data_IF_273105510765
#
_entry.id   IF_273105510765
#
_cell.length_a   1.000
_cell.length_b   1.000
_cell.length_c   1.000
_cell.angle_alpha   90.00
_cell.angle_beta   90.00
_cell.angle_gamma   90.00
#
_symmetry.space_group_name_H-M   'P 1'
#
loop_
_entity.id
_entity.type
_entity.pdbx_description
1 polymer ?
#
# COMPACT_ATOMS: atom_id res chain seq x y z
N UNK A 1 -2.13 14.58 2.39
CA UNK A 1 -1.32 14.65 1.59
C UNK A 1 -1.06 13.99 0.34
N UNK A 2 -0.52 12.32 0.15
CA UNK A 2 -0.63 11.45 -0.83
C UNK A 2 -2.40 11.19 -1.23
N UNK A 3 -2.79 11.00 -2.05
CA UNK A 3 -4.41 10.64 -2.60
C UNK A 3 -5.16 12.08 -2.66
N UNK A 4 -4.73 12.74 -1.48
CA UNK A 4 -5.78 14.00 -1.81
C UNK A 4 -4.83 15.49 -2.51
N UNK A 5 -3.87 15.73 -2.25
CA UNK A 5 -3.00 16.91 -2.27
C UNK A 5 -2.10 16.37 -4.10
N UNK A 6 -1.71 15.27 -3.61
CA UNK A 6 -1.17 14.87 -5.21
C UNK A 6 -1.89 13.51 -5.09
N UNK A 7 -2.98 13.04 -6.40
CA UNK A 7 -3.96 12.60 -6.92
C UNK A 7 -3.43 11.86 -7.70
N UNK A 8 -3.17 10.57 -8.44
CA UNK A 8 -3.09 9.67 -9.09
C UNK A 8 -4.21 9.67 -10.38
N UNK A 9 -3.34 9.40 -11.29
CA UNK A 9 -3.54 9.96 -12.97
C UNK A 9 -5.22 9.63 -12.75
N UNK A 10 -5.35 8.08 -12.78
CA UNK A 10 -6.14 7.22 -12.39
C UNK A 10 -6.47 6.10 -11.67
N UNK A 11 -7.74 5.40 -11.95
CA UNK A 11 -7.87 4.25 -10.89
C UNK A 11 -7.17 3.23 -10.90
N UNK A 12 -6.03 2.45 -11.57
CA UNK A 12 -5.08 1.39 -12.12
C UNK A 12 -4.01 1.40 -11.03
N UNK A 13 -3.86 2.93 -10.80
CA UNK A 13 -2.45 2.73 -9.56
C UNK A 13 -3.15 3.15 -8.01
N UNK A 14 -4.31 3.05 -7.83
CA UNK A 14 -4.94 2.74 -6.43
C UNK A 14 -4.13 2.21 -5.64
N UNK A 15 -3.76 1.13 -5.89
CA UNK A 15 -2.57 0.55 -5.08
C UNK A 15 -1.69 1.52 -4.19
N UNK A 16 -1.00 1.99 -4.85
CA UNK A 16 -0.09 3.25 -4.47
C UNK A 16 -0.70 4.13 -3.92
N UNK A 17 -1.77 4.69 -3.35
CA UNK A 17 -2.83 5.49 -2.82
C UNK A 17 -3.16 5.29 -1.22
N UNK A 18 -3.35 3.56 -1.57
CA UNK A 18 -4.28 3.03 -0.16
C UNK A 18 -2.94 1.97 0.24
N UNK A 19 -2.35 1.48 -0.79
CA UNK A 19 -0.93 0.54 0.41
C UNK A 19 0.07 1.68 0.60
N UNK A 20 0.67 2.83 0.51
CA UNK A 20 1.03 3.89 1.13
C UNK A 20 0.37 4.45 2.38
N UNK A 21 -1.00 4.66 2.08
CA UNK A 21 -1.60 5.11 3.68
C UNK A 21 -1.50 3.73 4.42
N UNK A 22 -1.82 2.86 3.89
CA UNK A 22 -1.56 1.84 5.01
C UNK A 22 0.18 1.19 5.45
N UNK A 23 1.11 1.71 4.79
CA UNK A 23 1.98 1.39 4.99
C UNK A 23 2.23 2.51 6.54
N UNK A 24 1.95 4.10 5.86
CA UNK A 24 2.53 5.42 6.92
C UNK A 24 1.54 5.45 7.74
N UNK A 25 0.33 4.74 8.19
CA UNK A 25 -0.46 4.43 8.91
C UNK A 25 0.10 3.94 10.31
N UNK A 26 0.88 3.11 10.42
CA UNK A 26 2.05 2.19 11.76
C UNK A 26 2.98 3.64 11.71
N UNK A 27 3.77 4.25 10.94
CA UNK A 27 4.75 5.35 11.57
C UNK A 27 3.72 6.90 12.17
N UNK A 28 2.53 7.02 11.59
CA UNK A 28 1.69 7.93 12.37
C UNK A 28 1.60 7.78 13.53
N UNK A 29 0.63 6.51 13.90
CA UNK A 29 -0.22 5.66 15.15
C UNK A 29 2.03 5.81 15.96
N UNK A 30 2.91 5.15 15.32
CA UNK A 30 3.99 4.68 16.43
C UNK A 30 4.39 6.70 16.82
N UNK A 31 4.57 6.96 15.80
CA UNK A 31 4.72 8.57 16.79
C UNK A 31 4.05 8.89 17.48
N UNK A 32 2.48 8.86 17.85
CA UNK A 32 1.65 9.47 18.37
C UNK A 32 1.71 8.41 19.66
N UNK A 33 2.06 6.86 19.77
CA UNK A 33 2.00 6.00 20.78
C UNK A 33 3.34 5.07 21.01
N UNK A 34 4.69 5.88 20.77
CA UNK A 34 5.86 5.15 21.35
C UNK A 34 5.89 3.91 21.36
N UNK A 35 5.25 3.64 22.34
CA UNK A 35 5.19 2.80 23.59
C UNK A 35 4.70 1.16 23.11
N UNK A 36 3.97 1.31 21.92
CA UNK A 36 3.33 0.45 21.91
C UNK A 36 4.36 -0.57 20.53
N UNK A 37 4.91 -0.46 20.22
CA UNK A 37 5.82 -1.07 19.10
C UNK A 37 5.04 -1.21 17.64
N UNK A 38 3.78 -0.17 17.53
CA UNK A 38 2.96 -0.64 16.18
C UNK A 38 3.55 -0.85 14.91
N UNK A 39 4.57 -0.18 14.79
CA UNK A 39 5.56 -0.63 13.88
C UNK A 39 5.61 -2.52 13.05
N UNK A 40 5.81 -3.37 14.37
CA UNK A 40 5.49 -4.58 14.43
C UNK A 40 4.79 -5.51 13.57
N UNK A 41 3.63 -4.71 13.90
CA UNK A 41 1.94 -4.89 13.35
C UNK A 41 2.29 -5.35 12.32
N UNK A 42 2.59 -4.38 11.34
CA UNK A 42 2.44 -4.84 9.92
C UNK A 42 2.52 -6.05 9.33
N UNK A 43 3.32 -6.53 9.60
CA UNK A 43 4.19 -8.14 8.99
C UNK A 43 2.95 -8.98 9.50
N UNK A 44 2.03 -8.94 10.91
CA UNK A 44 1.02 -9.81 11.05
C UNK A 44 0.04 -9.39 10.29
N UNK A 45 -0.73 -8.07 10.29
CA UNK A 45 -1.66 -7.41 9.84
C UNK A 45 -1.95 -7.16 8.76
N UNK A 46 -0.84 -7.39 7.36
CA UNK A 46 -0.51 -7.19 6.11
C UNK A 46 0.36 -7.78 5.03
N UNK A 47 1.57 -8.13 5.86
CA UNK A 47 2.64 -9.38 5.31
C UNK A 47 1.78 -10.73 5.36
N UNK A 48 1.85 -11.35 6.20
CA UNK A 48 1.22 -12.17 6.31
C UNK A 48 -0.30 -12.52 5.92
N UNK A 49 -0.80 -11.53 5.98
CA UNK A 49 -2.43 -11.38 5.68
C UNK A 49 -2.31 -11.76 4.04
N UNK A 50 -1.87 -10.71 3.70
CA UNK A 50 -1.90 -10.75 1.89
C UNK A 50 -0.99 -12.28 1.57
N UNK A 51 0.05 -12.86 1.91
CA UNK A 51 0.29 -13.60 1.78
C UNK A 51 -0.40 -15.19 1.71
N UNK A 52 -1.35 -15.01 2.43
CA UNK A 52 -2.64 -16.21 2.31
C UNK A 52 -3.56 -15.82 1.10
N UNK A 53 -3.76 -14.43 0.55
CA UNK A 53 -4.01 -14.78 -0.40
C UNK A 53 -3.39 -14.30 -2.24
N UNK A 54 -2.27 -14.15 -2.01
CA UNK A 54 -1.54 -13.71 -3.02
C UNK A 54 -0.88 -14.89 -3.28
N UNK A 55 -0.73 -16.00 -2.76
CA UNK A 55 0.15 -17.38 -2.88
C UNK A 55 -1.23 -18.07 -3.73
N UNK A 56 -2.41 -17.73 -3.99
CA UNK A 56 -3.67 -18.03 -4.91
C UNK A 56 -3.25 -18.35 -6.60
N UNK A 57 -3.41 -19.02 -6.76
CA UNK A 57 -3.85 -18.94 -8.33
C UNK A 57 -4.47 -17.97 -9.16
N UNK A 58 -5.62 -17.84 -8.59
CA UNK A 58 -6.71 -16.49 -8.48
C UNK A 58 -6.35 -15.09 -8.18
N UNK A 59 -4.85 -14.96 -7.69
CA UNK A 59 -4.23 -13.45 -7.29
C UNK A 59 -4.08 -12.87 -8.65
N UNK A 60 -3.49 -11.82 -8.32
CA UNK A 60 -3.44 -10.75 -9.42
C UNK A 60 -2.11 -9.56 -8.77
N UNK A 61 -1.89 -8.95 -9.79
CA UNK A 61 -0.92 -8.02 -9.93
C UNK A 61 -1.26 -6.63 -9.37
N UNK A 62 -0.16 -6.01 -8.75
CA UNK A 62 -0.72 -4.88 -7.81
C UNK A 62 -0.91 -3.76 -8.79
N UNK A 63 -0.61 -3.47 -10.32
CA UNK A 63 -0.51 -2.28 -11.59
C UNK A 63 -2.16 -3.17 -12.14
N UNK A 64 -2.61 -2.44 -12.40
CA UNK A 64 -3.69 -2.86 -13.86
C UNK A 64 -2.94 -2.05 -15.06
N UNK A 65 -3.77 -2.04 -16.46
CA UNK A 65 -3.40 -1.02 -17.48
C UNK A 65 -4.47 -0.16 -17.05
N UNK A 66 -4.33 0.75 -17.80
CA UNK A 66 -5.48 1.99 -17.46
C UNK A 66 -6.42 1.45 -18.24
N UNK A 67 -6.73 0.96 -19.67
CA UNK A 67 -7.46 0.84 -20.36
C UNK A 67 -8.38 -0.56 -19.61
N UNK A 68 -7.94 -1.34 -19.41
CA UNK A 68 -8.62 -2.50 -18.12
C UNK A 68 -9.57 -1.97 -16.96
N UNK A 69 -9.60 -0.84 -16.58
CA UNK A 69 -9.94 -0.47 -15.71
C UNK A 69 -11.45 0.79 -16.27
N UNK A 70 -12.20 0.69 -17.05
CA UNK A 70 -13.33 1.86 -17.11
C UNK A 70 -14.33 1.90 -16.24
N UNK A 71 -14.81 0.81 -16.22
CA UNK A 71 -16.63 0.89 -15.82
C UNK A 71 -16.53 0.63 -14.12
N UNK A 72 -17.36 1.30 -13.39
CA UNK A 72 -17.46 1.42 -11.60
C UNK A 72 -17.36 0.30 -10.70
N UNK A 73 -17.65 -0.84 -11.88
CA UNK A 73 -17.70 -2.50 -11.11
C UNK A 73 -15.77 -2.86 -11.04
N UNK A 74 -15.58 -2.55 -12.00
CA UNK A 74 -14.23 -2.69 -12.48
C UNK A 74 -12.64 -1.81 -11.16
N UNK A 75 -13.36 -0.64 -11.16
CA UNK A 75 -13.24 0.43 -9.68
C UNK A 75 -12.94 -0.31 -8.41
N UNK A 76 -14.50 -0.99 -8.52
CA UNK A 76 -14.38 -1.16 -6.95
C UNK A 76 -13.73 -2.70 -7.04
N UNK A 77 -13.39 -3.45 -7.05
CA UNK A 77 -12.79 -4.39 -7.68
C UNK A 77 -11.04 -4.55 -7.24
N UNK A 78 -10.39 -3.38 -7.74
CA UNK A 78 -9.41 -2.94 -6.61
C UNK A 78 -9.32 -2.54 -5.25
N UNK A 79 -10.51 -2.57 -4.76
CA UNK A 79 -10.64 -2.15 -3.09
C UNK A 79 -10.20 -3.55 -2.58
N UNK A 80 -9.24 -4.21 -2.33
CA UNK A 80 -9.27 -5.31 -1.91
C UNK A 80 -7.65 -5.52 -1.24
N UNK A 81 -7.29 -6.95 -0.82
CA UNK A 81 -6.39 -7.01 0.31
C UNK A 81 -4.84 -6.92 -1.09
N UNK A 82 -5.07 -7.18 -2.08
CA UNK A 82 -3.82 -7.13 -2.65
C UNK A 82 -3.55 -5.25 -2.95
N UNK A 83 -4.20 -4.51 -3.32
CA UNK A 83 -4.06 -2.82 -3.25
C UNK A 83 -3.41 -2.32 -2.22
N UNK A 84 -4.48 -2.87 -0.83
CA UNK A 84 -3.81 -2.40 0.64
C UNK A 84 -2.69 -3.08 0.71
N UNK A 85 -2.79 -4.38 1.24
CA UNK A 85 -1.89 -4.92 2.31
C UNK A 85 -0.69 -5.49 1.46
N UNK A 86 -0.45 -6.10 0.19
CA UNK A 86 0.65 -6.14 -0.44
C UNK A 86 1.15 -4.77 -0.99
N UNK A 87 0.47 -4.07 -1.35
CA UNK A 87 0.74 -2.19 -1.64
C UNK A 87 1.72 -1.59 -0.50
N UNK A 88 1.20 -1.72 0.72
CA UNK A 88 1.94 -1.25 1.87
C UNK A 88 3.02 -2.52 2.19
N UNK A 89 3.13 -3.50 1.92
CA UNK A 89 4.54 -4.98 2.38
C UNK A 89 5.60 -4.18 1.12
N UNK A 90 5.61 -3.64 -0.14
CA UNK A 90 6.24 -3.55 -0.94
C UNK A 90 6.63 -1.94 -0.64
N UNK A 91 5.81 -1.21 -0.34
CA UNK A 91 6.66 0.22 -0.22
C UNK A 91 7.66 0.32 1.13
N UNK A 92 7.11 -0.35 2.33
CA UNK A 92 7.43 -0.95 3.36
C UNK A 92 9.26 -1.63 3.10
N UNK A 93 8.91 -2.66 1.95
CA UNK A 93 9.97 -3.17 1.74
C UNK A 93 11.25 -1.92 1.19
N UNK A 94 10.50 -1.06 0.01
CA UNK A 94 11.42 -0.04 -0.55
C UNK A 94 11.87 0.71 0.25
N UNK A 95 11.20 1.13 1.31
CA UNK A 95 11.63 1.92 2.00
C UNK A 95 12.82 1.57 2.53
N UNK A 96 12.79 0.38 3.62
CA UNK A 96 13.67 -0.69 4.00
C UNK A 96 15.16 -0.35 3.19
N UNK A 97 14.88 -1.17 1.99
CA UNK A 97 16.20 -0.70 0.86
C UNK A 97 16.58 0.65 0.79
N UNK A 98 16.19 1.50 0.45
CA UNK A 98 16.57 2.81 0.24
C UNK A 98 16.91 3.43 1.66
N UNK A 99 16.79 2.87 2.72
CA UNK A 99 16.47 3.80 3.90
C UNK A 99 15.62 4.67 4.02
N UNK A 100 14.64 4.88 4.92
CA UNK A 100 13.75 6.10 5.61
C UNK A 100 14.21 7.07 4.84
N UNK A 101 15.60 8.03 5.26
CA UNK A 101 16.06 9.48 5.16
C UNK A 101 15.63 9.81 3.32
N UNK A 102 16.20 8.65 2.74
CA UNK A 102 16.39 8.64 0.72
C UNK A 102 14.37 8.55 0.60
N UNK A 103 13.91 7.55 0.99
CA UNK A 103 13.03 7.20 0.57
C UNK A 103 12.54 8.98 1.52
N UNK A 104 11.86 9.42 2.39
CA UNK A 104 11.41 10.78 2.20
C UNK A 104 11.81 12.23 1.65
N UNK A 105 12.85 11.83 1.30
CA UNK A 105 13.35 12.80 0.40
C UNK A 105 12.72 12.55 -0.97
N UNK A 106 12.90 11.25 -1.74
CA UNK A 106 11.83 11.07 -3.00
C UNK A 106 10.53 11.64 -2.56
N UNK A 107 9.89 11.86 -1.50
CA UNK A 107 8.90 12.21 -1.16
C UNK A 107 8.51 13.62 -1.02
N UNK A 108 9.26 14.53 -0.85
CA UNK A 108 9.67 15.84 -0.66
C UNK A 108 9.11 16.39 -1.93
#
# INVERSE_FOLDING_TARGET
WFGNLVTLRWWNDLWLNEGFASYVEYLGADNAEPEWNIKDLIVLNDVHRVFAVDALASSHPLSSKEEDIQRPAQISELFDAISYSKGASVLRMLSDFLTEGVFTQGLK
#
